data_IF_554623585159
#
_entry.id   IF_554623585159
#
_cell.length_a   1.000
_cell.length_b   1.000
_cell.length_c   1.000
_cell.angle_alpha   90.00
_cell.angle_beta   90.00
_cell.angle_gamma   90.00
#
_symmetry.space_group_name_H-M   'P 1'
#
loop_
_entity.id
_entity.type
_entity.pdbx_description
1 polymer ?
#
# COMPACT_ATOMS: atom_id res chain seq x y z
N UNK A 1 31.31 -27.37 -46.38
CA UNK A 1 30.81 -26.14 -46.83
C UNK A 1 29.06 -26.15 -46.03
N UNK A 2 28.80 -26.99 -45.49
CA UNK A 2 27.63 -26.67 -44.41
C UNK A 2 27.89 -25.97 -43.27
N UNK A 3 29.21 -26.30 -42.56
CA UNK A 3 29.51 -25.12 -41.22
C UNK A 3 29.65 -23.94 -41.50
N UNK A 4 30.52 -23.40 -42.58
CA UNK A 4 30.68 -22.23 -43.53
C UNK A 4 28.84 -21.63 -43.35
N UNK A 5 28.37 -22.31 -44.44
CA UNK A 5 26.43 -21.69 -44.14
C UNK A 5 25.98 -21.63 -42.63
N UNK A 6 26.46 -22.59 -41.98
CA UNK A 6 25.24 -22.54 -40.87
C UNK A 6 26.22 -21.16 -40.12
N UNK A 7 27.13 -20.91 -40.08
CA UNK A 7 28.15 -19.64 -39.36
C UNK A 7 27.86 -18.58 -39.95
N UNK A 8 27.11 -18.63 -41.17
CA UNK A 8 27.16 -16.88 -41.98
C UNK A 8 25.32 -16.81 -41.05
N UNK A 9 24.32 -17.91 -41.66
CA UNK A 9 23.22 -17.76 -41.10
C UNK A 9 22.91 -17.03 -39.52
N UNK A 10 23.98 -17.74 -38.90
CA UNK A 10 24.31 -16.85 -37.04
C UNK A 10 24.35 -15.57 -37.33
N UNK A 11 25.49 -15.14 -38.41
CA UNK A 11 25.99 -13.86 -37.92
C UNK A 11 24.81 -12.65 -39.04
N UNK A 12 23.99 -13.49 -39.82
CA UNK A 12 23.24 -12.71 -40.61
C UNK A 12 22.16 -12.74 -39.84
N UNK A 13 21.45 -13.49 -39.01
CA UNK A 13 20.36 -13.21 -38.21
C UNK A 13 20.46 -12.43 -36.89
N UNK A 14 21.77 -12.40 -36.45
CA UNK A 14 22.35 -11.98 -34.93
C UNK A 14 22.37 -10.53 -35.49
N UNK A 15 23.08 -9.87 -36.33
CA UNK A 15 23.61 -8.66 -37.28
C UNK A 15 22.00 -8.46 -37.39
N UNK A 16 20.98 -8.80 -37.89
CA UNK A 16 20.07 -8.45 -38.37
C UNK A 16 18.99 -8.28 -37.23
N UNK A 17 18.85 -8.67 -36.10
CA UNK A 17 17.96 -8.46 -34.92
C UNK A 17 19.11 -7.44 -33.90
N UNK A 18 19.83 -7.10 -33.83
CA UNK A 18 20.76 -6.29 -33.72
C UNK A 18 20.78 -4.79 -33.88
N UNK A 19 20.59 -4.71 -35.46
CA UNK A 19 19.79 -4.10 -36.33
C UNK A 19 18.75 -3.06 -36.00
N UNK A 20 18.15 -3.88 -36.22
CA UNK A 20 16.64 -3.50 -35.80
C UNK A 20 16.24 -3.51 -34.30
N UNK A 21 16.86 -3.55 -33.43
CA UNK A 21 16.67 -3.43 -32.02
C UNK A 21 17.45 -1.74 -31.88
N UNK A 22 18.57 -1.68 -32.39
CA UNK A 22 19.27 -0.35 -32.52
C UNK A 22 18.44 0.79 -33.12
N UNK A 23 17.96 0.50 -34.15
CA UNK A 23 17.03 1.36 -34.81
C UNK A 23 15.97 1.52 -34.06
N UNK A 24 15.19 0.61 -33.68
CA UNK A 24 14.07 0.66 -32.79
C UNK A 24 14.26 1.78 -32.07
N UNK A 25 15.70 0.93 -31.34
CA UNK A 25 15.53 2.06 -29.82
C UNK A 25 16.30 3.23 -30.13
N UNK A 26 16.83 3.48 -30.79
CA UNK A 26 17.25 5.03 -31.56
C UNK A 26 15.81 5.97 -31.33
N UNK A 27 14.50 5.37 -32.54
CA UNK A 27 13.61 5.73 -33.11
C UNK A 27 12.84 6.15 -31.60
N UNK A 28 12.65 4.89 -30.74
CA UNK A 28 12.32 4.87 -29.42
C UNK A 28 12.30 6.59 -28.80
N UNK A 29 13.75 6.59 -28.26
CA UNK A 29 14.46 7.44 -27.71
C UNK A 29 14.14 9.02 -28.45
N UNK A 30 14.21 9.24 -29.47
CA UNK A 30 14.27 10.29 -30.35
C UNK A 30 12.66 10.85 -30.33
N UNK A 31 11.55 9.54 -30.64
CA UNK A 31 10.04 9.99 -30.17
C UNK A 31 9.69 10.37 -28.97
N UNK A 32 10.13 10.24 -27.78
CA UNK A 32 9.97 10.33 -26.63
C UNK A 32 10.93 11.32 -25.75
N UNK A 33 11.84 11.48 -26.15
CA UNK A 33 12.46 12.42 -25.24
C UNK A 33 12.55 14.12 -25.52
N UNK A 34 11.01 14.35 -26.44
CA UNK A 34 9.82 15.44 -26.28
C UNK A 34 9.21 15.37 -25.10
N UNK A 35 8.95 14.56 -25.02
CA UNK A 35 7.87 14.27 -23.92
C UNK A 35 8.02 13.50 -22.71
N UNK A 36 8.63 14.53 -21.81
CA UNK A 36 9.17 14.01 -20.39
C UNK A 36 8.12 13.34 -19.54
N UNK A 37 6.85 13.70 -19.54
CA UNK A 37 5.97 13.00 -19.20
C UNK A 37 5.58 11.34 -19.25
N UNK A 38 6.09 10.77 -20.29
CA UNK A 38 5.70 9.85 -21.29
C UNK A 38 7.02 9.19 -21.03
N UNK A 39 7.68 9.19 -19.66
CA UNK A 39 9.02 8.73 -19.84
C UNK A 39 8.90 7.49 -19.02
N UNK A 40 7.81 6.52 -18.31
CA UNK A 40 7.49 5.62 -17.93
C UNK A 40 6.75 4.67 -19.16
N UNK A 41 5.80 5.45 -19.41
CA UNK A 41 5.55 4.81 -21.57
C UNK A 41 6.60 4.25 -21.90
N UNK A 42 7.73 5.12 -22.38
CA UNK A 42 9.29 4.40 -22.94
C UNK A 42 9.84 3.57 -22.72
N UNK A 43 9.96 3.36 -20.79
CA UNK A 43 10.26 2.76 -20.07
C UNK A 43 9.53 1.21 -20.33
N UNK A 44 8.43 1.21 -19.90
CA UNK A 44 7.83 -0.02 -20.36
C UNK A 44 8.07 -0.86 -21.85
N UNK A 45 7.76 0.30 -22.72
CA UNK A 45 7.81 -0.17 -23.90
C UNK A 45 9.56 -0.48 -24.28
N UNK A 46 10.26 -0.43 -23.88
CA UNK A 46 11.71 -0.89 -23.68
C UNK A 46 12.09 -1.78 -23.19
N UNK A 47 11.68 -2.71 -21.98
CA UNK A 47 11.94 -3.74 -21.11
C UNK A 47 11.27 -4.52 -21.78
N UNK A 48 9.56 -4.67 -22.33
CA UNK A 48 9.09 -5.18 -23.58
C UNK A 48 9.63 -5.43 -24.51
N UNK A 49 10.46 -4.34 -25.35
CA UNK A 49 11.22 -4.94 -26.30
C UNK A 49 12.39 -5.36 -26.18
N UNK A 50 13.11 -5.72 -24.82
CA UNK A 50 14.26 -6.26 -24.58
C UNK A 50 13.78 -7.94 -24.68
N UNK A 51 12.67 -8.32 -23.89
CA UNK A 51 11.88 -9.46 -23.29
C UNK A 51 11.65 -10.25 -24.99
N UNK A 52 11.03 -9.20 -25.83
CA UNK A 52 10.78 -9.86 -27.26
C UNK A 52 11.65 -9.99 -27.90
N UNK A 53 12.57 -9.07 -27.78
CA UNK A 53 13.75 -9.46 -28.01
C UNK A 53 15.14 -10.60 -28.10
N UNK A 54 14.52 -11.23 -26.85
CA UNK A 54 15.21 -12.30 -26.47
C UNK A 54 14.56 -13.16 -26.70
N UNK A 55 13.29 -13.49 -26.85
CA UNK A 55 12.64 -14.32 -27.45
C UNK A 55 12.62 -14.51 -28.95
N UNK A 56 12.87 -14.06 -29.92
CA UNK A 56 13.41 -13.83 -31.25
C UNK A 56 14.47 -13.99 -31.31
N UNK A 57 15.46 -13.94 -30.59
CA UNK A 57 16.85 -15.11 -30.75
C UNK A 57 17.06 -16.22 -30.50
N UNK A 58 16.09 -16.42 -29.11
CA UNK A 58 15.81 -18.14 -28.98
C UNK A 58 14.99 -19.05 -30.33
N UNK A 59 14.00 -17.96 -31.18
CA UNK A 59 13.58 -18.61 -32.13
C UNK A 59 14.30 -18.83 -33.56
N UNK A 60 14.85 -17.79 -34.01
CA UNK A 60 15.48 -17.38 -35.36
C UNK A 60 16.96 -17.57 -35.10
N UNK A 61 17.73 -18.23 -33.93
CA UNK A 61 18.49 -18.28 -34.08
C UNK A 61 18.71 -19.84 -34.45
N UNK A 62 19.60 -20.80 -34.74
CA UNK A 62 19.65 -22.22 -35.69
C UNK A 62 19.84 -22.85 -34.57
N UNK A 63 19.29 -23.25 -33.04
CA UNK A 63 19.61 -23.82 -32.61
C UNK A 63 19.02 -25.21 -32.60
N UNK A 64 19.45 -26.82 -31.77
CA UNK A 64 18.78 -27.50 -32.57
C UNK A 64 17.79 -27.55 -31.32
N UNK A 65 16.49 -28.42 -32.10
CA UNK A 65 14.74 -28.58 -31.41
C UNK A 65 14.84 -28.87 -29.83
N UNK A 66 15.64 -29.53 -29.71
CA UNK A 66 16.17 -29.91 -28.11
C UNK A 66 16.59 -28.82 -26.93
N UNK A 67 17.47 -28.22 -27.88
CA UNK A 67 18.46 -26.52 -26.99
C UNK A 67 16.92 -25.66 -27.27
N UNK A 68 16.21 -25.04 -28.39
CA UNK A 68 15.29 -24.91 -28.54
C UNK A 68 14.32 -24.55 -27.37
N UNK A 69 13.71 -25.82 -27.36
CA UNK A 69 12.75 -26.15 -26.27
C UNK A 69 13.29 -25.80 -24.75
N UNK A 70 14.73 -26.22 -24.45
CA UNK A 70 14.93 -26.03 -23.23
C UNK A 70 14.84 -24.53 -22.74
N UNK A 71 15.62 -23.60 -24.13
CA UNK A 71 15.80 -22.17 -23.50
C UNK A 71 14.41 -21.63 -23.79
N UNK A 72 13.44 -22.10 -24.49
CA UNK A 72 11.82 -21.45 -24.33
C UNK A 72 11.25 -22.00 -22.82
N UNK A 73 12.12 -22.70 -22.48
CA UNK A 73 11.09 -23.09 -21.41
C UNK A 73 12.00 -22.14 -19.77
N UNK A 74 13.50 -22.03 -20.09
CA UNK A 74 13.90 -21.62 -19.15
C UNK A 74 13.12 -20.01 -18.91
N UNK A 75 13.18 -19.51 -20.30
CA UNK A 75 12.55 -18.33 -20.64
C UNK A 75 11.38 -18.15 -20.23
N UNK A 76 10.64 -18.72 -20.29
CA UNK A 76 9.14 -18.85 -19.76
C UNK A 76 9.05 -18.72 -18.11
N UNK A 77 9.64 -19.68 -17.96
CA UNK A 77 9.74 -19.68 -16.56
C UNK A 77 10.15 -18.86 -15.53
N UNK A 78 11.65 -18.08 -16.19
CA UNK A 78 12.08 -16.91 -15.57
C UNK A 78 11.44 -15.61 -15.30
N UNK A 79 10.71 -15.39 -16.89
CA UNK A 79 9.62 -14.31 -16.95
C UNK A 79 8.40 -14.59 -16.03
N UNK A 80 7.79 -15.65 -16.34
CA UNK A 80 6.52 -16.22 -14.84
C UNK A 80 7.21 -16.38 -13.69
N UNK A 81 8.14 -16.15 -13.10
CA UNK A 81 8.60 -16.00 -12.05
C UNK A 81 8.70 -15.07 -11.40
N UNK A 82 9.40 -14.26 -12.65
CA UNK A 82 10.05 -12.48 -12.06
C UNK A 82 8.41 -12.06 -11.94
N UNK A 83 7.59 -12.33 -13.02
CA UNK A 83 5.88 -11.12 -13.28
C UNK A 83 5.23 -11.73 -11.64
N UNK A 84 5.02 -13.18 -11.37
CA UNK A 84 4.52 -13.54 -10.35
C UNK A 84 5.05 -12.74 -8.95
N UNK A 85 6.45 -13.35 -8.84
CA UNK A 85 7.37 -12.74 -7.51
C UNK A 85 7.01 -11.14 -7.40
N UNK A 86 7.28 -10.27 -8.42
CA UNK A 86 7.04 -8.84 -8.87
C UNK A 86 5.61 -8.01 -8.41
N UNK A 87 4.59 -9.06 -8.53
CA UNK A 87 3.73 -8.82 -8.39
C UNK A 87 2.81 -8.91 -7.22
N UNK A 88 3.56 -9.43 -5.88
CA UNK A 88 2.96 -10.12 -5.01
C UNK A 88 2.26 -9.23 -4.08
N UNK A 89 3.29 -8.04 -3.81
CA UNK A 89 2.45 -6.77 -3.56
C UNK A 89 1.51 -5.96 -4.06
N UNK A 90 1.17 -5.63 -5.36
CA UNK A 90 -0.08 -5.31 -5.97
C UNK A 90 -1.15 -6.47 -5.65
N UNK A 91 -0.88 -7.58 -5.87
CA UNK A 91 -2.51 -8.39 -5.69
C UNK A 91 -2.35 -8.50 -4.14
N UNK A 92 -1.19 -8.89 -3.17
CA UNK A 92 -1.65 -8.31 -1.94
C UNK A 92 -2.49 -7.24 -1.27
N UNK A 93 -2.63 -6.00 -1.89
CA UNK A 93 -3.09 -4.48 -1.58
C UNK A 93 -4.56 -4.91 -2.18
N UNK A 94 -4.67 -5.86 -3.16
CA UNK A 94 -5.71 -5.97 -3.74
C UNK A 94 -6.96 -6.95 -3.21
N UNK A 95 -6.46 -8.05 -2.83
CA UNK A 95 -7.05 -8.88 -1.72
C UNK A 95 -7.32 -8.58 -0.43
N UNK A 96 -6.04 -7.53 0.02
CA UNK A 96 -6.64 -6.76 0.99
C UNK A 96 -7.60 -5.50 1.46
N UNK A 97 -7.36 -5.45 0.30
CA UNK A 97 -8.74 -3.89 -0.37
C UNK A 97 -10.16 -4.65 0.05
N UNK A 98 -10.51 -5.99 -0.74
CA UNK A 98 -11.71 -6.72 -0.73
C UNK A 98 -12.08 -7.42 0.55
N UNK A 99 -10.78 -8.00 1.02
CA UNK A 99 -10.88 -8.33 3.02
C UNK A 99 -11.52 -6.96 3.73
N UNK A 100 -11.02 -6.43 3.16
CA UNK A 100 -11.51 -4.73 4.10
C UNK A 100 -13.12 -4.17 4.14
N UNK A 101 -13.30 -4.36 2.76
CA UNK A 101 -14.50 -4.29 2.28
C UNK A 101 -15.79 -5.31 2.51
N UNK A 102 -15.23 -6.79 2.95
CA UNK A 102 -16.18 -7.76 3.45
C UNK A 102 -16.08 -8.00 4.67
N UNK A 103 -14.95 -7.38 5.49
CA UNK A 103 -15.19 -6.98 7.30
C UNK A 103 -16.40 -6.11 7.66
N UNK A 104 -16.19 -5.05 6.70
CA UNK A 104 -16.98 -3.61 6.99
C UNK A 104 -16.85 -2.93 8.16
N UNK A 105 -15.39 -3.00 8.68
CA UNK A 105 -15.19 -2.72 9.75
C UNK A 105 -14.47 -1.06 9.80
N UNK A 106 -13.58 -0.99 8.13
CA UNK A 106 -13.22 0.32 7.74
C UNK A 106 -14.39 0.53 6.93
N UNK A 107 -14.99 1.57 6.72
CA UNK A 107 -15.53 2.41 6.22
C UNK A 107 -15.68 4.18 5.69
N UNK A 108 -16.18 4.49 4.76
CA UNK A 108 -16.06 6.11 4.56
C UNK A 108 -16.79 6.43 5.63
N UNK A 109 -16.21 7.61 6.32
CA UNK A 109 -17.01 8.49 7.39
C UNK A 109 -16.35 7.99 8.66
N UNK A 110 -16.08 6.49 9.13
CA UNK A 110 -15.56 6.30 9.87
C UNK A 110 -14.49 6.55 10.65
N UNK A 111 -14.22 6.98 12.08
CA UNK A 111 -12.96 7.19 12.72
C UNK A 111 -11.94 6.26 13.14
N UNK A 112 -11.14 6.19 12.74
CA UNK A 112 -10.20 5.69 12.86
C UNK A 112 -8.65 5.10 13.38
N UNK A 113 -8.12 4.23 13.90
CA UNK A 113 -6.65 4.32 14.59
C UNK A 113 -6.37 3.12 13.61
N UNK A 114 -5.00 3.02 12.87
CA UNK A 114 -4.69 1.92 12.33
C UNK A 114 -2.99 2.36 12.10
N UNK A 115 -2.44 1.17 13.21
CA UNK A 115 -1.09 1.70 14.27
C UNK A 115 -1.22 3.03 14.40
N UNK A 116 -0.01 3.67 13.83
CA UNK A 116 -0.01 4.91 14.91
C UNK A 116 -0.56 6.19 14.10
N UNK A 117 -1.60 6.12 13.34
CA UNK A 117 -2.39 6.81 11.89
C UNK A 117 -4.04 6.74 13.11
N UNK A 118 -4.23 8.11 13.22
CA UNK A 118 -5.47 8.16 13.58
C UNK A 118 -6.40 9.37 12.33
N UNK A 119 -7.23 9.11 12.26
CA UNK A 119 -8.28 9.97 11.41
C UNK A 119 -9.81 9.26 10.80
N UNK A 120 -10.32 10.37 10.46
CA UNK A 120 -11.55 9.55 9.64
C UNK A 120 -11.11 9.38 7.69
N UNK A 121 -11.51 7.98 7.93
CA UNK A 121 -11.60 7.41 6.22
C UNK A 121 -12.86 8.40 5.48
N UNK A 122 -11.86 8.77 4.56
CA UNK A 122 -12.22 9.70 3.29
C UNK A 122 -12.46 9.02 2.13
N UNK A 123 -12.16 7.88 1.67
CA UNK A 123 -11.86 7.03 0.79
C UNK A 123 -11.36 6.08 0.80
N UNK A 124 -12.31 4.91 -0.20
CA UNK A 124 -11.74 3.10 -0.02
C UNK A 124 -11.31 2.85 -1.48
N UNK A 125 -9.74 2.72 -2.14
CA UNK A 125 -9.97 2.62 -3.45
C UNK A 125 -9.31 0.91 -3.43
N UNK A 126 -8.49 0.68 -4.71
CA UNK A 126 -8.67 -0.21 -4.79
C UNK A 126 -7.29 -1.14 -3.97
N UNK A 127 -6.38 0.29 -4.17
CA UNK A 127 -4.92 -0.33 -3.61
C UNK A 127 -4.53 0.19 -2.37
N UNK A 128 -5.60 1.23 -1.67
CA UNK A 128 -5.51 2.14 -0.78
C UNK A 128 -6.96 2.26 -0.12
N UNK A 129 -6.18 3.15 1.13
CA UNK A 129 -7.42 3.77 2.40
C UNK A 129 -7.16 4.59 2.18
N UNK A 130 -7.93 5.78 1.82
CA UNK A 130 -7.75 7.26 2.68
C UNK A 130 -7.83 7.90 4.00
N UNK A 131 -6.74 8.59 4.46
CA UNK A 131 -7.95 9.05 6.08
C UNK A 131 -7.44 10.10 6.13
N UNK A 132 -8.18 11.33 6.65
CA UNK A 132 -8.26 12.38 6.90
C UNK A 132 -7.71 12.84 8.37
N UNK A 133 -6.42 13.18 8.47
CA UNK A 133 -6.22 13.25 9.93
C UNK A 133 -6.86 14.57 10.73
N UNK A 134 -6.27 14.52 12.15
CA UNK A 134 -7.37 15.90 12.58
C UNK A 134 -6.74 17.12 12.41
N UNK A 135 -5.54 17.29 11.59
CA UNK A 135 -4.94 18.54 11.37
C UNK A 135 -5.89 18.60 9.49
N UNK A 136 -6.54 17.77 9.11
CA UNK A 136 -6.95 17.62 7.77
C UNK A 136 -6.01 17.60 6.99
N UNK A 137 -4.50 16.97 7.05
CA UNK A 137 -3.70 16.53 5.96
C UNK A 137 -4.90 15.12 5.68
N UNK A 138 -4.11 14.91 4.32
CA UNK A 138 -4.78 13.45 3.77
C UNK A 138 -3.78 12.39 3.61
N UNK A 139 -3.92 11.38 4.38
CA UNK A 139 -3.02 10.14 4.34
C UNK A 139 -3.35 9.05 3.60
N UNK A 140 -2.52 8.16 2.92
CA UNK A 140 -2.88 7.09 1.39
C UNK A 140 -2.25 6.01 2.36
N UNK A 141 -3.00 5.34 2.96
CA UNK A 141 -2.54 3.79 3.77
C UNK A 141 -2.55 2.73 2.65
N UNK A 142 -1.65 1.74 2.64
CA UNK A 142 -1.84 0.75 1.36
C UNK A 142 -2.93 -0.09 2.46
N UNK A 143 -3.66 -1.12 1.64
CA UNK A 143 -4.79 -2.20 1.64
C UNK A 143 -4.61 -3.20 2.59
N UNK A 144 -2.95 -3.32 2.28
CA UNK A 144 -2.08 -4.42 2.90
C UNK A 144 -2.02 -4.07 4.54
N UNK A 145 -1.46 -2.92 4.65
CA UNK A 145 -0.85 -2.17 6.15
C UNK A 145 -2.08 -1.80 6.85
N UNK A 146 -3.64 -1.98 6.76
CA UNK A 146 -4.21 -1.38 6.94
C UNK A 146 -4.45 -3.17 7.70
N UNK A 147 -5.10 -4.03 6.65
CA UNK A 147 -5.22 -5.82 7.16
C UNK A 147 -3.74 -5.97 7.96
N UNK A 148 -2.68 -5.86 8.11
CA UNK A 148 -1.91 -6.92 8.60
C UNK A 148 -1.51 -5.44 10.17
N UNK A 149 -2.12 -4.58 10.41
CA UNK A 149 -1.91 -3.65 11.85
C UNK A 149 -3.50 -3.76 12.87
N UNK A 150 -3.33 -3.69 13.95
CA UNK A 150 -4.86 -3.75 14.26
C UNK A 150 -5.55 -2.38 13.96
N UNK A 151 -6.96 -2.79 13.72
CA UNK A 151 -7.79 -1.57 13.26
C UNK A 151 -8.40 -1.35 14.56
N UNK A 152 -8.19 -0.20 15.19
CA UNK A 152 -9.33 0.53 16.00
C UNK A 152 -10.69 1.27 15.44
N UNK A 153 -11.81 1.14 15.59
CA UNK A 153 -12.71 1.82 15.39
C UNK A 153 -13.71 2.38 15.71
N UNK A 154 -13.39 3.87 16.03
CA UNK A 154 -14.56 4.73 16.91
C UNK A 154 -15.86 4.71 16.31
N UNK A 155 -16.31 4.16 16.95
CA UNK A 155 -18.41 3.94 16.90
C UNK A 155 -18.78 5.08 16.86
N UNK A 156 -19.89 5.71 16.52
CA UNK A 156 -20.76 6.47 16.46
C UNK A 156 -21.56 6.51 17.80
N UNK A 157 -21.94 5.29 18.14
CA UNK A 157 -22.86 4.90 19.55
C UNK A 157 -21.96 4.22 20.78
N UNK A 158 -21.78 4.41 21.48
CA UNK A 158 -21.10 3.97 23.20
C UNK A 158 -19.80 3.78 23.10
N UNK A 159 -18.93 5.17 22.42
CA UNK A 159 -17.89 5.64 22.24
C UNK A 159 -17.54 6.04 23.74
N UNK A 160 -16.46 5.57 24.71
CA UNK A 160 -16.67 6.18 25.99
C UNK A 160 -16.08 7.66 25.61
N UNK A 161 -16.30 8.77 26.21
CA UNK A 161 -15.94 9.98 26.32
C UNK A 161 -14.66 9.81 27.79
N UNK A 162 -14.01 10.74 28.05
CA UNK A 162 -13.26 11.10 29.08
C UNK A 162 -12.56 12.55 29.24
N UNK A 163 -12.55 12.91 30.46
CA UNK A 163 -11.27 14.42 30.99
C UNK A 163 -10.83 13.72 31.92
N UNK A 164 -9.91 14.43 32.10
CA UNK A 164 -8.59 14.36 33.25
C UNK A 164 -8.62 15.55 33.90
N UNK A 165 -9.27 15.88 34.72
CA UNK A 165 -8.78 17.13 35.86
C UNK A 165 -7.74 16.58 36.97
N UNK A 166 -6.74 17.99 37.59
CA UNK A 166 -5.91 17.83 38.49
C UNK A 166 -6.93 18.64 39.48
N UNK A 167 -6.85 17.72 40.78
CA UNK A 167 -7.66 18.63 41.32
C UNK A 167 -6.51 18.83 42.90
N UNK A 168 -7.24 20.24 43.56
CA UNK A 168 -5.97 20.09 45.04
C UNK A 168 -5.91 19.32 46.02
N UNK A 169 -5.53 18.92 46.94
CA UNK A 169 -5.63 18.09 48.29
C UNK A 169 -6.71 18.16 49.41
N UNK A 170 -6.99 19.71 49.26
CA UNK A 170 -7.58 20.62 50.39
C UNK A 170 -8.85 20.40 49.61
N UNK A 171 -9.79 19.71 48.06
CA UNK A 171 -10.75 19.32 48.17
C UNK A 171 -11.68 18.37 48.73
N UNK A 172 -12.61 18.19 49.15
CA UNK A 172 -13.49 16.70 49.49
C UNK A 172 -13.55 15.64 48.15
N UNK A 173 -12.92 14.68 48.23
CA UNK A 173 -13.13 13.68 46.79
C UNK A 173 -14.94 13.34 46.65
N UNK A 174 -15.92 13.38 48.09
CA UNK A 174 -17.18 12.89 47.52
C UNK A 174 -17.64 14.30 46.86
N UNK A 175 -17.20 15.48 47.06
CA UNK A 175 -17.69 16.25 46.65
C UNK A 175 -16.99 16.27 44.95
N UNK A 176 -15.96 16.15 44.88
CA UNK A 176 -15.55 15.99 43.64
C UNK A 176 -16.24 14.70 42.21
N UNK A 177 -16.11 14.02 43.20
CA UNK A 177 -17.05 12.57 42.35
C UNK A 177 -18.58 12.70 42.15
N UNK A 178 -19.34 13.62 43.12
CA UNK A 178 -20.53 14.29 42.88
C UNK A 178 -20.61 15.70 41.45
N UNK A 179 -20.27 16.36 42.12
CA UNK A 179 -19.80 17.19 40.88
C UNK A 179 -19.16 16.71 39.77
N UNK A 180 -18.51 16.42 39.34
CA UNK A 180 -18.13 15.57 38.16
C UNK A 180 -19.35 14.66 37.56
N UNK A 181 -19.49 13.79 38.15
CA UNK A 181 -21.05 13.04 37.98
C UNK A 181 -21.63 13.79 37.06
N UNK A 182 -22.07 14.77 38.25
CA UNK A 182 -23.48 16.11 37.74
C UNK A 182 -23.06 16.57 36.37
N UNK A 183 -21.94 16.83 36.26
CA UNK A 183 -21.39 17.78 35.12
C UNK A 183 -21.24 16.79 33.70
N UNK A 184 -20.56 15.63 34.24
CA UNK A 184 -20.99 14.52 32.81
C UNK A 184 -22.66 14.23 32.64
N UNK A 185 -23.04 14.26 33.32
CA UNK A 185 -24.52 13.90 32.97
C UNK A 185 -24.95 15.23 32.64
N UNK A 186 -25.54 16.32 32.72
CA UNK A 186 -25.13 18.03 32.25
C UNK A 186 -24.92 17.66 31.22
N UNK A 187 -23.98 17.56 30.48
CA UNK A 187 -23.02 17.15 29.55
C UNK A 187 -23.84 16.30 28.04
N UNK A 188 -24.33 15.13 29.09
CA UNK A 188 -25.77 14.03 28.31
C UNK A 188 -24.45 12.61 28.23
N UNK A 189 -23.68 12.37 29.13
CA UNK A 189 -23.23 11.06 29.12
C UNK A 189 -24.01 10.24 30.00
N UNK A 190 -23.87 9.06 29.49
CA UNK A 190 -24.72 7.75 29.87
C UNK A 190 -23.29 7.27 30.85
N UNK A 191 -24.02 6.75 32.05
CA UNK A 191 -23.45 6.13 33.10
C UNK A 191 -22.21 6.25 33.48
N UNK A 192 -21.56 7.72 34.07
CA UNK A 192 -20.68 8.80 34.15
C UNK A 192 -20.21 8.04 35.44
N UNK A 193 -18.94 7.62 34.85
CA UNK A 193 -18.09 7.52 36.62
C UNK A 193 -16.77 7.93 36.27
N UNK A 194 -16.50 8.09 37.86
CA UNK A 194 -15.10 9.17 38.10
C UNK A 194 -14.18 7.85 39.09
N UNK A 195 -12.62 8.08 38.33
CA UNK A 195 -12.02 7.31 39.01
C UNK A 195 -10.61 8.15 39.14
N UNK A 196 -9.49 7.90 40.15
CA UNK A 196 -8.53 8.55 40.54
C UNK A 196 -7.22 7.67 39.40
N UNK A 197 -6.71 8.53 38.91
CA UNK A 197 -5.41 8.16 37.59
C UNK A 197 -4.08 7.93 38.87
N UNK A 198 -3.90 9.23 39.25
CA UNK A 198 -2.39 9.22 40.18
C UNK A 198 -2.72 10.49 41.59
N UNK A 199 -1.86 10.07 42.34
CA UNK A 199 -1.95 10.99 43.64
C UNK A 199 -0.43 11.68 43.36
N UNK A 200 -0.27 12.25 42.70
CA UNK A 200 0.33 13.59 42.73
C UNK A 200 1.08 14.36 43.74
N UNK A 201 2.29 15.30 43.50
CA UNK A 201 2.85 16.22 44.96
C UNK A 201 2.10 16.86 45.28
N UNK A 202 1.20 17.92 44.33
CA UNK A 202 0.42 18.59 44.89
C UNK A 202 -1.12 18.60 44.53
N UNK A 203 -1.49 17.72 43.80
CA UNK A 203 -2.69 17.18 43.33
C UNK A 203 -3.21 16.14 43.04
N UNK A 204 -4.38 15.17 43.10
CA UNK A 204 -4.64 14.43 42.75
C UNK A 204 -5.64 14.25 41.48
N UNK A 205 -5.35 13.64 40.50
CA UNK A 205 -5.62 13.49 38.93
C UNK A 205 -7.08 12.54 39.07
N UNK A 206 -7.76 13.26 38.74
CA UNK A 206 -9.36 12.14 38.35
C UNK A 206 -9.27 12.18 36.94
N UNK A 207 -10.32 11.20 36.54
CA UNK A 207 -10.92 10.98 35.25
C UNK A 207 -12.35 10.91 35.32
N UNK A 208 -13.09 11.95 34.47
CA UNK A 208 -14.40 11.38 34.79
C UNK A 208 -14.79 11.03 33.34
N UNK A 209 -15.54 10.05 33.33
CA UNK A 209 -15.67 9.20 31.82
C UNK A 209 -17.10 8.55 31.99
N UNK A 210 -17.83 8.51 30.57
CA UNK A 210 -19.20 8.29 30.33
C UNK A 210 -19.57 8.38 28.58
#
# INVERSE_FOLDING_TARGET
MSQLLYIGHILIVGVLIGVVWVVANKRLVKHYDAFPHLKFRRQLIQVAGVLIGILCIILFMPFTNQLRGQLLSLYGLIVSATIALSSTTLVGNIMAGVMLKMIGTCRPGNYVTIGDYFGRITEMDLLHVEIQTEDRDLTTLPNFYCVTNPVRVMRESGTLLSVELSLGYDVSRHDIERLLNGAATQCGLESPFVQILTLGDFSVTYRVSG
#
